data_IF_136792855068
#
_entry.id   IF_136792855068
#
_cell.length_a   1.000
_cell.length_b   1.000
_cell.length_c   1.000
_cell.angle_alpha   90.00
_cell.angle_beta   90.00
_cell.angle_gamma   90.00
#
_symmetry.space_group_name_H-M   'P 1'
#
loop_
_entity.id
_entity.type
_entity.pdbx_description
1 polymer ?
#
# COMPACT_ATOMS: atom_id res chain seq x y z
N UNK A 1 -14.72 -17.76 2.42
CA UNK A 1 -15.38 -16.59 1.81
C UNK A 1 -14.77 -16.29 0.47
N UNK A 2 -15.81 -15.26 -0.51
CA UNK A 2 -15.12 -15.26 -1.99
C UNK A 2 -14.60 -13.67 -1.50
N UNK A 3 -13.34 -13.71 -1.77
CA UNK A 3 -12.33 -12.44 -1.76
C UNK A 3 -12.84 -11.67 -3.17
N UNK A 4 -13.30 -10.38 -3.06
CA UNK A 4 -13.45 -9.80 -4.29
C UNK A 4 -12.02 -8.60 -4.41
N UNK A 5 -12.09 -7.93 -5.90
CA UNK A 5 -11.13 -7.09 -6.42
C UNK A 5 -11.32 -5.86 -5.31
N UNK A 6 -10.30 -4.97 -5.02
CA UNK A 6 -10.66 -3.94 -4.51
C UNK A 6 -10.19 -2.96 -5.06
N UNK A 7 -10.88 -2.26 -6.14
CA UNK A 7 -10.83 -1.04 -7.46
C UNK A 7 -11.27 0.12 -6.81
N UNK A 8 -11.10 1.05 -7.13
CA UNK A 8 -11.61 2.58 -7.04
C UNK A 8 -12.19 2.29 -5.59
N UNK A 9 -11.55 2.51 -4.60
CA UNK A 9 -12.33 2.28 -3.37
C UNK A 9 -13.46 1.20 -2.97
N UNK A 10 -13.42 0.40 -3.99
CA UNK A 10 -14.86 -0.40 -3.58
C UNK A 10 -14.58 -1.60 -3.65
N UNK A 11 -14.87 -2.45 -3.43
CA UNK A 11 -15.02 -4.15 -3.32
C UNK A 11 -15.52 -4.66 -4.67
N UNK A 12 -15.42 -5.30 -5.57
CA UNK A 12 -16.45 -5.79 -6.75
C UNK A 12 -15.88 -7.09 -7.04
N UNK A 13 -16.50 -7.99 -7.81
CA UNK A 13 -16.76 -9.38 -7.90
C UNK A 13 -15.68 -9.34 -9.51
N UNK A 14 -14.59 -10.29 -9.45
CA UNK A 14 -13.77 -10.41 -10.67
C UNK A 14 -15.01 -10.65 -12.51
N UNK A 15 -15.20 -9.99 -13.58
CA UNK A 15 -15.45 -9.87 -14.07
C UNK A 15 -15.21 -11.44 -15.04
N UNK A 16 -13.74 -11.94 -15.22
CA UNK A 16 -14.11 -13.33 -15.57
C UNK A 16 -14.91 -14.15 -14.79
N UNK A 17 -15.75 -14.04 -13.29
CA UNK A 17 -16.59 -15.23 -12.99
C UNK A 17 -15.03 -16.54 -12.81
N UNK A 18 -14.34 -16.53 -12.45
CA UNK A 18 -13.39 -17.60 -12.04
C UNK A 18 -12.94 -16.82 -10.89
N UNK A 19 -12.02 -17.85 -10.06
CA UNK A 19 -11.15 -17.95 -8.79
C UNK A 19 -10.15 -18.94 -8.79
N UNK A 20 -9.69 -18.60 -7.76
CA UNK A 20 -8.15 -19.52 -7.36
C UNK A 20 -8.07 -19.88 -6.02
N UNK A 21 -7.69 -20.42 -5.23
CA UNK A 21 -7.62 -21.23 -3.61
C UNK A 21 -6.33 -20.93 -2.99
N UNK A 22 -6.51 -19.78 -2.45
CA UNK A 22 -5.58 -19.63 -1.69
C UNK A 22 -5.47 -20.75 -0.23
N UNK A 23 -4.26 -20.98 -0.10
CA UNK A 23 -3.71 -22.13 0.72
C UNK A 23 -2.91 -21.85 1.70
N UNK A 24 -2.76 -22.27 3.27
CA UNK A 24 -2.60 -21.90 4.35
C UNK A 24 -1.09 -23.00 3.90
N UNK A 25 -0.17 -22.36 3.76
CA UNK A 25 0.90 -23.33 3.54
C UNK A 25 1.67 -24.15 4.45
N UNK A 26 1.46 -23.89 6.41
CA UNK A 26 1.60 -24.69 7.17
C UNK A 26 0.71 -26.14 7.16
N UNK A 27 -0.29 -26.13 6.71
CA UNK A 27 -1.58 -27.34 7.18
C UNK A 27 -1.76 -27.57 5.65
N UNK A 28 -2.09 -26.70 4.51
CA UNK A 28 -2.87 -27.43 2.92
C UNK A 28 -3.94 -26.92 2.98
N UNK A 29 -4.31 -26.11 4.16
CA UNK A 29 -6.01 -25.88 4.11
C UNK A 29 -6.46 -24.91 2.90
N UNK A 30 -7.40 -24.74 2.41
CA UNK A 30 -7.84 -23.74 1.54
C UNK A 30 -8.28 -22.57 2.77
N UNK A 31 -7.50 -21.32 2.51
CA UNK A 31 -8.27 -20.16 3.79
C UNK A 31 -9.75 -19.38 2.53
N UNK A 32 -9.51 -19.26 1.37
CA UNK A 32 -10.21 -18.61 0.77
C UNK A 32 -10.11 -18.72 -1.14
N UNK A 33 -11.56 -18.25 -1.48
CA UNK A 33 -11.60 -18.30 -2.91
C UNK A 33 -10.93 -16.51 -3.44
N UNK A 34 -10.11 -16.61 -4.34
CA UNK A 34 -9.65 -15.48 -4.44
C UNK A 34 -10.41 -15.15 -6.07
N UNK A 35 -10.95 -13.94 -6.23
CA UNK A 35 -11.52 -13.59 -7.32
C UNK A 35 -10.15 -13.70 -8.41
N UNK A 36 -10.53 -14.61 -9.68
CA UNK A 36 -9.07 -14.26 -10.76
C UNK A 36 -9.52 -12.51 -11.91
N UNK A 37 -9.01 -11.92 -11.81
CA UNK A 37 -8.81 -10.64 -12.73
C UNK A 37 -8.93 -10.75 -13.82
N UNK A 38 -9.35 -10.58 -15.02
CA UNK A 38 -9.72 -10.42 -16.47
C UNK A 38 -8.56 -9.43 -16.45
N UNK A 39 -8.26 -9.03 -17.76
CA UNK A 39 -7.72 -8.26 -18.53
C UNK A 39 -8.16 -6.82 -18.55
N UNK A 40 -9.67 -6.74 -18.56
CA UNK A 40 -10.37 -5.55 -18.25
C UNK A 40 -10.36 -5.03 -16.57
N UNK A 41 -10.44 -6.01 -15.71
CA UNK A 41 -10.22 -4.91 -14.51
C UNK A 41 -8.96 -4.95 -13.97
N UNK A 42 -7.73 -5.36 -14.62
CA UNK A 42 -6.47 -4.51 -14.68
C UNK A 42 -6.50 -3.69 -15.36
N UNK A 43 -7.00 -3.44 -16.58
CA UNK A 43 -6.75 -1.96 -16.90
C UNK A 43 -7.83 -1.10 -16.43
N UNK A 44 -9.10 -1.47 -15.60
CA UNK A 44 -9.96 -0.03 -14.72
C UNK A 44 -9.31 -0.37 -13.50
N UNK A 45 -8.37 -1.32 -12.73
CA UNK A 45 -7.09 -0.77 -11.58
C UNK A 45 -6.42 0.32 -12.31
N UNK A 46 -6.13 0.02 -13.17
CA UNK A 46 -4.80 1.21 -13.72
C UNK A 46 -4.96 2.18 -14.08
N UNK A 47 -6.41 2.71 -14.49
CA UNK A 47 -7.40 3.74 -14.66
C UNK A 47 -7.53 4.14 -13.89
N UNK A 48 -7.95 4.05 -12.64
CA UNK A 48 -7.80 4.23 -11.37
C UNK A 48 -7.16 4.68 -10.48
N UNK A 49 -5.98 4.05 -10.13
CA UNK A 49 -4.61 4.51 -10.40
C UNK A 49 -3.94 5.88 -10.65
N UNK A 50 -3.99 5.80 -11.91
CA UNK A 50 -3.75 7.15 -12.68
C UNK A 50 -4.61 8.54 -12.03
N UNK A 51 -6.16 8.27 -11.69
CA UNK A 51 -7.13 9.05 -11.23
C UNK A 51 -6.86 9.52 -9.79
N UNK A 52 -6.41 8.58 -8.73
CA UNK A 52 -5.70 8.64 -7.80
C UNK A 52 -4.44 9.36 -7.57
N UNK A 53 -3.52 9.08 -8.92
CA UNK A 53 -2.06 9.74 -8.87
C UNK A 53 -2.34 11.00 -9.00
N UNK A 54 -3.00 11.15 -9.78
CA UNK A 54 -3.51 12.74 -9.65
C UNK A 54 -3.80 13.53 -8.86
N UNK A 55 -4.80 12.92 -8.10
CA UNK A 55 -5.41 13.68 -6.74
C UNK A 55 -4.44 13.78 -6.02
N UNK A 56 -3.95 12.84 -5.67
CA UNK A 56 -2.41 12.32 -4.42
C UNK A 56 -1.54 13.39 -4.76
N UNK A 57 -0.64 13.50 -5.47
CA UNK A 57 0.17 14.02 -6.37
C UNK A 57 0.35 15.75 -6.20
N UNK A 58 -1.42 16.36 -6.28
CA UNK A 58 -1.78 17.61 -5.90
C UNK A 58 -1.67 17.53 -4.51
N UNK A 59 -2.38 16.65 -3.77
CA UNK A 59 -1.82 17.44 -1.54
C UNK A 59 -0.74 17.91 -2.01
N UNK A 60 -0.48 18.93 -0.59
CA UNK A 60 0.57 19.39 -0.01
C UNK A 60 1.39 17.99 0.34
N UNK A 61 2.57 17.81 0.76
CA UNK A 61 3.85 16.86 1.40
C UNK A 61 3.23 15.93 2.93
N UNK A 62 2.80 17.55 3.69
CA UNK A 62 2.12 17.25 5.04
C UNK A 62 0.66 16.46 5.28
N UNK A 63 -0.11 17.02 4.37
CA UNK A 63 -1.32 16.46 3.84
C UNK A 63 -0.88 15.11 3.76
N UNK A 64 -0.37 14.76 2.47
CA UNK A 64 0.33 13.16 2.72
C UNK A 64 0.76 12.44 3.44
N UNK A 65 1.42 13.06 4.03
CA UNK A 65 2.04 12.35 5.61
C UNK A 65 1.00 11.98 6.53
N UNK A 66 0.38 13.15 6.91
CA UNK A 66 -0.93 12.90 8.01
C UNK A 66 -2.06 12.03 7.57
N UNK A 67 -2.14 11.33 6.29
CA UNK A 67 -3.42 10.27 5.80
C UNK A 67 -1.91 9.26 6.22
N UNK A 68 -1.03 9.05 5.90
CA UNK A 68 -0.42 7.76 6.49
C UNK A 68 -0.19 7.59 7.53
N UNK A 69 -0.01 8.65 8.70
CA UNK A 69 0.20 8.46 9.91
C UNK A 69 -0.92 7.99 10.57
N UNK A 70 -2.44 8.75 9.58
CA UNK A 70 -4.18 7.96 10.18
C UNK A 70 -3.58 6.80 10.24
N UNK A 71 -2.81 5.94 8.89
CA UNK A 71 -3.43 4.62 8.63
C UNK A 71 -2.53 4.05 9.43
N UNK A 72 -0.99 4.46 9.60
CA UNK A 72 0.11 3.82 10.90
C UNK A 72 -1.26 3.44 12.29
N UNK A 73 -1.75 4.86 12.47
CA UNK A 73 -2.59 4.13 14.16
C UNK A 73 -3.57 3.10 13.74
N UNK A 74 -4.45 2.58 12.56
CA UNK A 74 -4.89 1.90 12.18
C UNK A 74 -4.81 0.22 12.43
N UNK A 75 -3.41 0.03 11.31
CA UNK A 75 -2.56 -0.59 11.41
C UNK A 75 -2.06 -1.24 12.88
N UNK A 76 -1.77 -0.37 13.74
CA UNK A 76 -0.97 -0.41 15.35
C UNK A 76 -2.58 -1.18 15.95
N UNK A 77 -3.72 -0.37 16.13
CA UNK A 77 -4.71 -1.16 16.76
C UNK A 77 -4.99 -1.99 16.57
N UNK A 78 -5.08 -2.20 15.08
CA UNK A 78 -5.38 -4.12 14.32
C UNK A 78 -4.74 -4.89 14.12
N UNK A 79 -3.26 -5.00 15.17
CA UNK A 79 -1.61 -5.45 15.06
C UNK A 79 -2.53 -7.08 15.43
N UNK A 80 -3.18 -7.52 15.84
CA UNK A 80 -3.34 -8.95 16.43
C UNK A 80 -4.73 -9.54 15.17
N UNK A 81 -5.44 -9.16 15.06
CA UNK A 81 -6.36 -9.19 13.44
C UNK A 81 -5.54 -9.42 12.24
N UNK A 82 -4.28 -8.36 12.39
CA UNK A 82 -3.42 -9.06 10.87
C UNK A 82 -2.20 -9.76 10.67
N UNK A 83 -1.65 -9.62 12.26
CA UNK A 83 -1.44 -10.51 12.43
C UNK A 83 -1.74 -12.31 12.53
N UNK A 84 -2.73 -12.68 13.00
CA UNK A 84 -3.32 -13.71 12.44
C UNK A 84 -3.88 -13.93 11.18
N UNK A 85 -4.13 -12.61 10.30
CA UNK A 85 -4.31 -13.48 8.81
C UNK A 85 -3.06 -13.49 8.29
N UNK A 86 -2.33 -12.80 8.70
CA UNK A 86 -0.40 -12.88 8.14
C UNK A 86 -0.11 -13.82 8.24
N UNK A 87 -0.23 -15.12 9.25
CA UNK A 87 -0.17 -16.18 9.87
C UNK A 87 -0.96 -17.31 8.83
N UNK A 88 -1.78 -17.28 8.97
CA UNK A 88 -2.96 -17.91 7.80
C UNK A 88 -2.19 -17.83 6.28
N UNK A 89 -2.07 -16.73 6.16
CA UNK A 89 -1.58 -16.88 4.39
C UNK A 89 0.35 -17.44 4.68
N UNK A 90 0.90 -16.91 5.14
CA UNK A 90 2.09 -17.33 5.20
C UNK A 90 2.51 -18.31 6.00
N UNK A 91 2.32 -18.82 6.79
CA UNK A 91 2.37 -20.06 7.57
C UNK A 91 3.69 -19.88 9.07
N UNK A 92 4.08 -18.63 9.06
CA UNK A 92 4.93 -17.52 10.32
C UNK A 92 4.47 -18.37 11.48
N UNK A 93 5.38 -18.20 12.50
CA UNK A 93 4.76 -17.97 13.79
C UNK A 93 4.23 -17.06 14.44
N UNK A 94 2.84 -16.91 14.67
CA UNK A 94 2.30 -16.04 15.21
C UNK A 94 2.98 -15.09 16.21
N UNK A 95 4.09 -15.01 17.14
CA UNK A 95 4.78 -13.96 17.90
C UNK A 95 5.40 -13.38 16.72
N UNK A 96 6.37 -14.38 15.34
CA UNK A 96 6.70 -12.94 14.87
C UNK A 96 5.73 -12.23 14.15
N UNK A 97 4.54 -12.80 13.08
CA UNK A 97 4.18 -11.59 12.88
C UNK A 97 3.51 -10.68 13.94
N UNK A 98 3.20 -11.07 15.06
CA UNK A 98 2.58 -9.91 15.80
C UNK A 98 3.32 -9.12 16.83
N UNK A 99 5.06 -9.48 17.24
CA UNK A 99 5.66 -8.88 17.68
C UNK A 99 6.71 -8.09 16.85
N UNK A 100 7.14 -8.77 15.61
CA UNK A 100 7.46 -8.34 14.81
C UNK A 100 7.00 -7.25 13.40
N UNK A 101 5.76 -8.21 12.66
CA UNK A 101 6.15 -7.87 10.93
C UNK A 101 5.03 -6.82 11.28
N UNK A 102 3.60 -6.75 11.74
CA UNK A 102 3.08 -5.73 11.39
C UNK A 102 3.55 -4.42 12.49
N UNK A 103 4.29 -4.42 12.98
CA UNK A 103 4.96 -3.44 14.17
C UNK A 103 5.83 -2.60 12.80
N UNK A 104 6.91 -3.48 12.51
CA UNK A 104 7.86 -2.72 11.41
C UNK A 104 7.62 -2.05 10.33
N UNK A 105 6.39 -2.85 9.94
CA UNK A 105 5.70 -2.05 8.82
C UNK A 105 5.34 -1.07 9.05
N UNK A 106 4.33 -0.95 10.28
CA UNK A 106 3.99 0.70 10.79
C UNK A 106 5.01 1.44 11.10
N UNK A 107 5.76 1.19 11.69
CA UNK A 107 7.39 1.75 11.73
C UNK A 107 7.74 2.14 10.48
N UNK A 108 8.16 1.63 9.46
CA UNK A 108 8.62 2.01 8.40
C UNK A 108 7.96 3.02 7.44
N UNK A 109 6.19 2.94 7.74
CA UNK A 109 5.36 3.58 7.15
C UNK A 109 5.71 5.21 7.84
N UNK A 110 5.60 5.20 9.25
CA UNK A 110 5.38 6.36 9.85
C UNK A 110 6.81 7.09 9.73
N UNK A 111 7.99 6.51 9.84
CA UNK A 111 9.37 7.15 9.52
C UNK A 111 8.83 8.05 8.11
N UNK A 112 8.60 7.42 6.79
CA UNK A 112 8.63 7.65 5.72
C UNK A 112 7.35 8.95 5.40
N UNK A 113 6.47 9.13 6.29
CA UNK A 113 5.44 9.87 6.36
C UNK A 113 6.09 11.24 6.79
N UNK A 114 6.62 11.03 8.61
CA UNK A 114 7.35 12.02 8.55
C UNK A 114 8.25 12.93 7.81
N UNK A 115 8.83 12.32 6.92
CA UNK A 115 10.13 12.49 6.08
C UNK A 115 9.44 12.90 4.91
N UNK A 116 8.27 12.96 4.52
CA UNK A 116 8.08 12.93 3.08
C UNK A 116 8.00 14.98 3.01
N UNK A 117 7.60 15.78 3.82
CA UNK A 117 7.87 17.28 4.35
C UNK A 117 9.66 18.14 3.97
N UNK A 118 10.12 16.84 4.25
CA UNK A 118 11.84 17.11 4.27
C UNK A 118 12.75 16.89 3.44
N UNK A 119 11.95 16.36 2.43
CA UNK A 119 12.18 16.14 0.89
C UNK A 119 12.53 16.99 0.09
N UNK A 120 13.55 17.35 -0.16
CA UNK A 120 14.23 18.70 -0.71
C UNK A 120 14.68 18.42 -2.12
N UNK A 121 14.90 19.49 -2.63
CA UNK A 121 15.79 19.98 -4.22
C UNK A 121 17.17 20.82 -3.76
N UNK A 122 18.00 20.62 -4.56
CA UNK A 122 19.04 21.59 -4.25
C UNK A 122 18.77 22.46 -5.37
N UNK A 123 19.43 23.71 -5.24
CA UNK A 123 19.76 24.89 -6.28
C UNK A 123 21.28 25.44 -5.62
N UNK A 124 22.14 25.79 -6.81
CA UNK A 124 23.06 25.55 -7.07
C UNK A 124 23.52 26.64 -8.19
N UNK A 125 24.02 27.75 -7.89
CA UNK A 125 24.60 29.48 -9.26
C UNK A 125 25.38 28.35 -9.44
N UNK A 126 25.62 28.69 -11.32
CA UNK A 126 26.24 28.09 -12.07
C UNK A 126 27.32 29.08 -12.61
N UNK A 127 26.50 30.42 -12.90
CA UNK A 127 27.09 31.76 -12.88
C UNK A 127 26.23 33.55 -12.23
N UNK A 128 26.77 34.32 -12.56
CA UNK A 128 26.39 35.37 -12.32
C UNK A 128 24.52 35.61 -12.90
N UNK A 129 24.28 34.71 -13.88
CA UNK A 129 22.95 34.89 -14.89
C UNK A 129 22.16 33.20 -14.89
N UNK A 130 23.00 32.30 -14.60
CA UNK A 130 22.51 31.09 -14.59
C UNK A 130 22.46 30.46 -13.03
N UNK A 131 21.62 29.87 -12.46
CA UNK A 131 21.53 28.65 -11.68
C UNK A 131 20.66 27.93 -12.16
N UNK A 132 20.81 26.45 -11.07
CA UNK A 132 20.62 24.86 -11.22
C UNK A 132 19.56 25.04 -10.18
N UNK A 133 18.71 24.75 -10.46
CA UNK A 133 17.29 23.56 -9.07
C UNK A 133 17.25 22.26 -9.75
N UNK A 134 17.08 21.25 -8.81
CA UNK A 134 16.35 20.04 -8.59
C UNK A 134 15.19 19.99 -8.18
N UNK A 135 14.38 18.97 -8.64
CA UNK A 135 13.14 18.98 -7.79
C UNK A 135 12.86 16.90 -8.01
N UNK A 136 12.11 17.08 -7.00
CA UNK A 136 11.78 15.26 -7.11
C UNK A 136 10.43 15.30 -7.16
N UNK A 137 10.32 14.38 -8.40
CA UNK A 137 8.77 13.94 -8.78
C UNK A 137 8.82 12.52 -9.02
N UNK A 138 7.57 12.03 -8.53
CA UNK A 138 7.04 10.60 -8.86
C UNK A 138 7.61 10.41 -10.39
N UNK A 139 7.82 9.29 -10.71
CA UNK A 139 8.04 8.26 -11.79
C UNK A 139 6.75 8.15 -12.47
#
# INVERSE_FOLDING_TARGET
MKKSLYIHGTYSEANSGESFKTINPANGQVISHIGQASKEDVENAILSAEKGFSEWSAMSAVERGRILLKAVSILRERNDELAALEVLDTGKPLQEANCVDIHSGADVIEYYAGLVPALQGTQQDLDANKFFMSRREPL
#
